data_IF_318819887138
#
_entry.id   IF_318819887138
#
_cell.length_a   1.000
_cell.length_b   1.000
_cell.length_c   1.000
_cell.angle_alpha   90.00
_cell.angle_beta   90.00
_cell.angle_gamma   90.00
#
_symmetry.space_group_name_H-M   'P 1'
#
loop_
_entity.id
_entity.type
_entity.pdbx_description
1 polymer ?
#
# COMPACT_ATOMS: atom_id res chain seq x y z
N UNK A 1 -55.64 -14.55 -31.05
CA UNK A 1 -54.43 -14.85 -30.99
C UNK A 1 -54.12 -14.18 -29.58
N UNK A 2 -53.52 -15.05 -28.82
CA UNK A 2 -53.08 -14.06 -27.19
C UNK A 2 -51.28 -14.00 -27.95
N UNK A 3 -51.22 -12.53 -27.94
CA UNK A 3 -50.12 -12.52 -27.19
C UNK A 3 -49.46 -12.18 -25.96
N UNK A 4 -48.64 -13.77 -25.41
CA UNK A 4 -48.59 -13.27 -23.71
C UNK A 4 -47.01 -12.67 -24.41
N UNK A 5 -47.13 -11.32 -23.62
CA UNK A 5 -45.16 -11.26 -23.48
C UNK A 5 -45.47 -10.62 -21.88
N UNK A 6 -44.66 -11.11 -20.43
CA UNK A 6 -44.63 -10.93 -19.36
C UNK A 6 -43.94 -9.43 -18.96
N UNK A 7 -44.56 -8.69 -18.23
CA UNK A 7 -43.72 -8.05 -17.69
C UNK A 7 -42.37 -7.94 -16.95
N UNK A 8 -41.69 -7.45 -17.05
CA UNK A 8 -40.20 -7.21 -16.49
C UNK A 8 -39.69 -5.72 -15.35
N UNK A 9 -40.34 -5.32 -14.40
CA UNK A 9 -39.48 -4.26 -14.04
C UNK A 9 -38.00 -3.97 -13.83
N UNK A 10 -37.73 -3.06 -14.70
CA UNK A 10 -36.62 -2.34 -14.79
C UNK A 10 -36.31 -2.08 -13.13
N UNK A 11 -35.54 -3.16 -12.38
CA UNK A 11 -35.23 -2.95 -11.36
C UNK A 11 -34.12 -4.24 -11.22
N UNK A 12 -32.86 -3.84 -11.73
CA UNK A 12 -31.52 -4.39 -11.62
C UNK A 12 -30.60 -3.87 -12.62
N UNK A 13 -29.23 -3.37 -11.75
CA UNK A 13 -28.46 -2.48 -12.77
C UNK A 13 -28.31 -1.10 -12.27
N UNK A 14 -27.33 -0.71 -11.08
CA UNK A 14 -26.05 -1.18 -11.23
C UNK A 14 -26.00 -0.68 -9.95
N UNK A 15 -25.65 -1.68 -8.77
CA UNK A 15 -25.22 -1.24 -7.34
C UNK A 15 -23.89 -1.59 -7.42
N UNK A 16 -23.00 -0.83 -8.42
CA UNK A 16 -21.33 -0.62 -8.21
C UNK A 16 -21.35 -0.38 -6.72
N UNK A 17 -21.12 -0.78 -5.75
CA UNK A 17 -20.29 -0.87 -4.86
C UNK A 17 -19.16 0.55 -5.04
N UNK A 18 -19.26 2.09 -4.67
CA UNK A 18 -18.10 2.85 -3.90
C UNK A 18 -18.01 1.66 -2.88
N UNK A 19 -17.17 0.92 -2.39
CA UNK A 19 -16.18 0.72 -1.72
C UNK A 19 -15.66 1.93 -1.61
N UNK A 20 -15.72 2.48 -0.27
CA UNK A 20 -15.19 3.75 -0.37
C UNK A 20 -13.07 3.53 0.19
N UNK A 21 -12.86 3.37 -0.94
CA UNK A 21 -11.42 4.09 -0.90
C UNK A 21 -11.24 5.19 -0.39
N UNK A 22 -10.80 5.66 0.77
CA UNK A 22 -10.56 6.91 1.33
C UNK A 22 -9.75 7.55 0.71
N UNK A 23 -9.87 8.25 0.08
CA UNK A 23 -8.82 9.32 -1.00
C UNK A 23 -7.59 9.50 -0.06
N UNK A 24 -6.63 8.75 -0.44
CA UNK A 24 -5.43 9.31 0.49
C UNK A 24 -5.25 10.50 0.00
N UNK A 25 -4.46 11.83 0.43
CA UNK A 25 -4.78 12.97 -0.24
C UNK A 25 -3.20 12.80 -1.09
N UNK A 26 -3.35 12.72 -2.13
CA UNK A 26 -2.30 12.41 -3.08
C UNK A 26 -2.04 13.35 -3.88
N UNK A 27 -1.37 14.25 -3.88
CA UNK A 27 -0.50 15.34 -5.01
C UNK A 27 -0.52 14.35 -6.19
N UNK A 28 -1.03 14.96 -7.16
CA UNK A 28 -0.99 14.80 -8.62
C UNK A 28 0.91 14.78 -8.78
N UNK A 29 1.15 13.42 -9.25
CA UNK A 29 2.16 13.75 -9.92
C UNK A 29 2.53 14.00 -11.12
N UNK A 30 4.16 15.13 -10.68
CA UNK A 30 4.73 15.88 -11.38
C UNK A 30 4.80 15.77 -13.07
N UNK A 31 4.69 15.94 -14.19
CA UNK A 31 5.15 15.08 -15.42
C UNK A 31 6.70 14.84 -15.04
N UNK A 32 7.40 13.73 -15.55
CA UNK A 32 8.73 13.33 -15.83
C UNK A 32 9.41 14.30 -15.82
N UNK A 33 10.83 14.81 -15.73
CA UNK A 33 11.38 15.68 -16.59
C UNK A 33 12.13 15.46 -17.43
N UNK A 34 11.78 16.11 -18.45
CA UNK A 34 12.39 15.87 -19.71
C UNK A 34 14.07 16.52 -19.68
N UNK A 35 15.14 15.47 -19.55
CA UNK A 35 16.17 15.98 -19.81
C UNK A 35 17.37 16.09 -18.60
N UNK A 36 16.87 14.98 -17.91
CA UNK A 36 17.98 14.81 -16.77
C UNK A 36 19.40 13.86 -17.06
N UNK A 37 20.85 14.05 -17.11
CA UNK A 37 21.26 13.15 -17.12
C UNK A 37 21.40 12.75 -15.98
N UNK A 38 22.22 10.76 -16.34
CA UNK A 38 21.84 10.43 -15.14
C UNK A 38 23.63 10.18 -14.17
N UNK A 39 23.63 10.79 -13.58
CA UNK A 39 25.17 10.62 -13.32
C UNK A 39 25.18 9.14 -11.68
N UNK A 40 25.67 8.36 -11.96
CA UNK A 40 25.69 7.04 -11.17
C UNK A 40 26.41 7.71 -9.52
N UNK A 41 25.42 8.16 -8.79
CA UNK A 41 26.03 8.14 -7.22
C UNK A 41 26.60 7.22 -6.09
N UNK A 42 26.79 6.02 -6.38
CA UNK A 42 27.23 4.83 -5.67
C UNK A 42 27.64 6.03 -4.58
N UNK A 43 26.96 5.37 -3.44
CA UNK A 43 27.78 5.21 -2.10
C UNK A 43 28.04 4.12 -1.74
N UNK A 44 28.82 3.64 -0.80
CA UNK A 44 29.29 2.44 -0.08
C UNK A 44 28.74 1.52 0.28
N UNK A 45 27.33 1.72 0.59
CA UNK A 45 26.28 1.12 1.52
C UNK A 45 25.49 0.13 0.80
N UNK A 46 25.70 -0.11 -0.90
CA UNK A 46 25.07 -0.93 -1.42
C UNK A 46 23.56 -1.09 -1.43
N UNK A 47 23.10 -0.21 -0.91
CA UNK A 47 21.56 0.50 -1.20
C UNK A 47 21.58 0.79 -2.58
N UNK A 48 20.71 0.24 -3.99
CA UNK A 48 20.51 0.97 -5.12
C UNK A 48 19.43 1.98 -5.14
N UNK A 49 20.06 3.28 -5.00
CA UNK A 49 19.09 4.50 -5.30
C UNK A 49 18.65 4.07 -6.49
N UNK A 50 17.60 4.25 -6.56
CA UNK A 50 16.54 4.10 -7.83
C UNK A 50 16.49 5.94 -8.66
N UNK A 51 16.78 5.18 -9.43
CA UNK A 51 16.78 6.54 -10.58
C UNK A 51 15.45 7.57 -10.43
N UNK A 52 15.15 8.58 -10.57
CA UNK A 52 14.53 9.57 -10.44
C UNK A 52 13.03 9.19 -11.74
N UNK A 53 13.27 8.42 -12.47
CA UNK A 53 12.67 8.24 -13.26
C UNK A 53 12.05 6.51 -12.96
N UNK A 54 13.13 6.07 -12.44
CA UNK A 54 12.32 4.55 -12.11
C UNK A 54 11.55 4.79 -10.78
N UNK A 55 11.55 6.31 -10.20
CA UNK A 55 11.12 6.45 -8.99
C UNK A 55 9.68 6.75 -9.25
N UNK A 56 9.46 7.36 -10.18
CA UNK A 56 8.33 7.88 -10.60
C UNK A 56 7.26 7.13 -11.04
N UNK A 57 8.01 5.95 -12.43
CA UNK A 57 7.68 4.73 -12.85
C UNK A 57 6.81 3.97 -11.97
N UNK A 58 7.52 3.39 -10.41
CA UNK A 58 6.91 2.68 -9.55
C UNK A 58 5.60 3.54 -8.58
N UNK A 59 5.68 5.17 -8.66
CA UNK A 59 4.86 5.77 -8.41
C UNK A 59 3.68 5.52 -9.04
N UNK A 60 3.38 6.07 -10.10
CA UNK A 60 2.46 5.53 -11.19
C UNK A 60 2.18 4.19 -10.66
N UNK A 61 2.66 2.87 -11.19
CA UNK A 61 2.45 1.64 -10.72
C UNK A 61 1.96 1.17 -9.85
N UNK A 62 2.21 2.25 -8.56
CA UNK A 62 1.66 1.87 -6.97
C UNK A 62 0.28 2.66 -6.84
N UNK A 63 0.00 3.64 -7.90
CA UNK A 63 -1.28 4.22 -8.42
C UNK A 63 -2.07 3.54 -8.61
N UNK A 64 -1.40 2.73 -9.93
CA UNK A 64 -2.62 1.92 -10.38
C UNK A 64 -2.94 0.62 -9.69
N UNK A 65 -2.48 0.34 -8.42
CA UNK A 65 -2.96 -0.45 -7.52
C UNK A 65 -2.02 -1.76 -7.57
N UNK A 66 -0.60 -1.55 -7.80
CA UNK A 66 0.56 -2.40 -8.06
C UNK A 66 1.25 -1.87 -6.46
N UNK A 67 0.59 -2.99 -5.25
CA UNK A 67 0.90 -2.97 -4.15
C UNK A 67 2.52 -3.15 -3.65
N UNK A 68 3.03 -3.75 -4.73
CA UNK A 68 4.68 -4.10 -4.78
C UNK A 68 5.56 -3.03 -5.16
N UNK A 69 5.03 -2.15 -5.74
CA UNK A 69 5.48 -1.16 -6.64
C UNK A 69 5.22 0.58 -5.37
N UNK A 70 4.51 0.48 -4.46
CA UNK A 70 4.19 0.90 -3.31
C UNK A 70 4.59 0.98 -2.19
N UNK A 71 5.39 -0.41 -1.88
CA UNK A 71 6.27 -1.21 -1.20
C UNK A 71 8.35 -0.78 -1.57
N UNK A 72 8.01 -0.82 -2.74
CA UNK A 72 9.55 -0.30 -3.13
C UNK A 72 9.87 0.95 -3.01
N UNK A 73 8.86 2.24 -3.02
CA UNK A 73 8.70 3.09 -3.04
C UNK A 73 8.99 3.83 -1.72
N UNK A 74 8.38 2.86 -0.34
CA UNK A 74 8.35 3.23 0.77
C UNK A 74 10.08 3.17 1.26
N UNK A 75 10.30 1.74 0.39
CA UNK A 75 11.75 1.05 1.28
C UNK A 75 12.83 2.82 0.79
N UNK A 76 12.76 2.75 -0.60
CA UNK A 76 13.32 4.03 -1.44
C UNK A 76 13.22 5.48 -0.28
N UNK A 77 12.34 5.53 0.07
CA UNK A 77 12.46 6.85 0.62
C UNK A 77 13.01 7.24 2.16
N UNK A 78 12.29 5.67 2.82
CA UNK A 78 12.90 5.75 4.02
C UNK A 78 14.52 5.32 4.13
N UNK A 79 14.84 4.40 3.14
CA UNK A 79 16.48 4.30 3.23
C UNK A 79 17.60 5.14 2.32
N UNK A 80 17.08 5.85 1.15
CA UNK A 80 17.98 6.63 0.59
C UNK A 80 17.73 8.17 0.73
N UNK A 81 16.24 8.62 0.67
CA UNK A 81 16.08 9.89 0.89
C UNK A 81 15.55 10.25 2.81
N UNK A 82 15.46 9.06 3.54
CA UNK A 82 15.18 9.23 4.78
C UNK A 82 14.21 10.03 5.41
N UNK A 83 13.52 10.17 4.09
CA UNK A 83 11.90 10.94 4.61
C UNK A 83 11.03 10.06 4.93
N UNK A 84 11.18 9.73 6.13
CA UNK A 84 10.19 8.81 6.92
C UNK A 84 8.89 9.17 6.87
N UNK A 85 8.48 10.35 6.61
CA UNK A 85 6.81 10.65 6.87
C UNK A 85 6.22 10.43 5.29
N UNK A 86 7.12 10.59 4.10
CA UNK A 86 6.43 10.01 3.00
C UNK A 86 6.25 8.68 2.72
N UNK A 87 7.60 8.01 3.26
CA UNK A 87 7.57 6.73 3.42
C UNK A 87 6.00 6.12 4.06
N UNK A 88 6.03 6.47 5.36
CA UNK A 88 4.85 6.46 6.09
C UNK A 88 3.40 6.25 4.69
N UNK A 89 3.46 7.05 4.09
CA UNK A 89 1.82 7.09 3.62
C UNK A 89 1.89 6.39 2.37
N UNK A 90 3.69 5.79 1.67
CA UNK A 90 4.02 4.89 1.00
C UNK A 90 3.47 3.10 1.20
N UNK A 91 3.80 3.15 2.64
CA UNK A 91 3.80 2.17 3.54
C UNK A 91 2.09 1.61 3.73
N UNK A 92 1.45 2.59 3.63
CA UNK A 92 -0.05 2.33 4.19
C UNK A 92 -0.61 2.18 3.14
N UNK A 93 -0.43 2.81 1.52
CA UNK A 93 -0.78 2.65 0.66
C UNK A 93 -0.75 0.73 -0.12
N UNK A 94 0.98 0.13 0.88
CA UNK A 94 0.98 -0.98 0.06
C UNK A 94 0.38 -2.01 1.31
N UNK A 95 -0.24 -1.36 1.97
CA UNK A 95 -0.77 -2.50 2.84
C UNK A 95 -2.24 -2.37 2.52
N UNK A 96 -2.70 -1.53 2.00
CA UNK A 96 -4.07 -1.27 1.33
C UNK A 96 -3.84 -2.42 0.90
N UNK A 97 -3.38 -2.10 -0.57
CA UNK A 97 -3.60 -2.81 -1.89
C UNK A 97 -3.20 -4.42 -1.48
N UNK A 98 -3.38 -4.58 0.35
CA UNK A 98 -2.83 -6.10 0.69
C UNK A 98 -0.88 -6.71 0.16
N UNK A 99 -0.62 -6.09 0.44
CA UNK A 99 1.30 -6.55 0.56
C UNK A 99 1.15 -6.76 1.94
N UNK A 100 1.47 -8.24 2.00
CA UNK A 100 1.51 -9.16 3.44
C UNK A 100 2.62 -8.07 4.29
N UNK A 101 3.94 -7.97 3.49
CA UNK A 101 5.42 -7.21 4.64
C UNK A 101 4.47 -5.78 4.99
N UNK A 102 3.68 -5.03 4.02
CA UNK A 102 3.74 -3.84 4.62
C UNK A 102 2.77 -3.56 5.57
N UNK A 103 1.69 -4.71 5.49
CA UNK A 103 0.97 -4.82 7.25
C UNK A 103 1.67 -5.58 8.40
N UNK A 104 2.72 -6.19 8.16
CA UNK A 104 3.27 -6.53 8.82
C UNK A 104 4.08 -5.55 9.40
N UNK A 105 4.48 -4.50 8.50
CA UNK A 105 5.34 -3.42 9.19
C UNK A 105 4.47 -2.29 9.66
N UNK A 106 3.64 -2.41 9.49
CA UNK A 106 2.15 -1.15 10.30
C UNK A 106 2.69 -1.75 11.36
N UNK A 107 1.94 -3.15 11.53
CA UNK A 107 2.05 -3.66 12.87
C UNK A 107 2.82 -3.35 13.98
N UNK A 108 4.36 -3.49 13.45
CA UNK A 108 5.08 -3.22 13.82
C UNK A 108 5.58 -1.71 14.47
N UNK A 109 4.82 -1.04 13.75
CA UNK A 109 5.13 0.50 13.77
C UNK A 109 3.94 0.92 14.94
N UNK A 110 2.95 0.11 15.43
CA UNK A 110 1.52 0.27 16.58
C UNK A 110 2.34 -0.36 17.07
N UNK A 111 2.96 -1.33 17.77
CA UNK A 111 3.53 -1.49 18.76
C UNK A 111 5.11 -0.30 19.21
N UNK A 112 5.40 -0.19 18.35
CA UNK A 112 6.43 0.68 18.53
C UNK A 112 5.44 2.34 19.39
N UNK A 113 4.61 2.14 18.78
CA UNK A 113 3.77 3.35 19.20
C UNK A 113 3.49 3.33 20.13
N UNK A 114 2.95 2.18 21.15
CA UNK A 114 2.21 1.75 21.85
C UNK A 114 0.71 1.62 21.82
N UNK A 115 0.11 1.59 20.48
CA UNK A 115 -1.06 1.59 19.78
C UNK A 115 -1.56 -0.07 19.75
N UNK A 116 -1.76 -0.49 20.68
CA UNK A 116 -1.77 -2.42 20.57
C UNK A 116 -3.52 -2.29 18.99
N UNK A 117 -4.35 -1.40 19.02
CA UNK A 117 -5.57 -1.32 18.24
C UNK A 117 -4.82 -1.70 16.75
N UNK A 118 -4.22 -0.70 16.60
CA UNK A 118 -3.53 -0.58 15.22
C UNK A 118 -2.29 -1.68 14.25
N UNK A 119 -1.75 -1.92 15.82
CA UNK A 119 -0.87 -3.16 15.94
C UNK A 119 -1.55 -4.66 15.17
N UNK A 120 -2.95 -4.74 16.16
CA UNK A 120 -3.84 -5.96 15.98
C UNK A 120 -4.30 -5.92 14.95
N UNK A 121 -4.77 -4.66 14.46
CA UNK A 121 -5.60 -4.46 13.07
C UNK A 121 -4.61 -4.81 11.83
N UNK A 122 -3.50 -4.57 11.53
CA UNK A 122 -2.61 -4.93 10.89
C UNK A 122 -2.19 -6.22 11.10
N UNK A 123 -1.77 -6.62 12.23
CA UNK A 123 -1.33 -7.94 12.01
C UNK A 123 -1.97 -9.07 11.93
N UNK A 124 -3.23 -8.82 11.97
CA UNK A 124 -4.73 -9.82 11.48
C UNK A 124 -4.80 -9.55 9.78
N UNK A 125 -4.34 -8.24 9.83
CA UNK A 125 -4.54 -8.31 8.03
C UNK A 125 -3.15 -9.24 7.78
N UNK A 126 -2.04 -8.68 7.74
CA UNK A 126 -0.87 -9.58 7.44
C UNK A 126 -1.11 -11.09 7.54
N UNK A 127 -1.86 -11.72 8.42
CA UNK A 127 -2.30 -13.04 8.96
C UNK A 127 -2.89 -13.81 7.93
N UNK A 128 -4.01 -12.78 7.76
CA UNK A 128 -5.07 -13.26 6.49
C UNK A 128 -4.20 -13.06 5.00
N UNK A 129 -3.38 -12.25 4.92
CA UNK A 129 -2.46 -12.31 3.50
C UNK A 129 -1.25 -13.11 3.19
N UNK A 130 -1.59 -13.98 4.62
CA UNK A 130 -0.13 -15.30 4.61
C UNK A 130 0.64 -15.15 4.76
N UNK A 131 1.03 -14.26 5.71
CA UNK A 131 2.42 -13.86 6.25
C UNK A 131 2.98 -14.71 7.31
N UNK A 132 3.90 -15.31 7.05
CA UNK A 132 4.21 -16.46 8.23
C UNK A 132 4.48 -16.13 9.72
N UNK A 133 5.17 -14.97 9.95
CA UNK A 133 5.46 -14.36 11.00
C UNK A 133 4.37 -13.61 12.27
N UNK A 134 2.99 -13.39 11.33
CA UNK A 134 1.79 -12.36 11.21
C UNK A 134 0.94 -13.32 12.85
N UNK A 135 1.12 -14.58 12.57
CA UNK A 135 -0.05 -15.64 13.74
C UNK A 135 0.65 -15.57 15.09
N UNK A 136 2.31 -15.27 15.26
CA UNK A 136 2.52 -15.36 16.46
C UNK A 136 2.31 -13.58 17.21
N UNK A 137 2.33 -13.15 16.20
CA UNK A 137 2.71 -11.30 16.33
C UNK A 137 0.98 -11.15 16.83
N UNK A 138 -0.01 -11.55 15.92
CA UNK A 138 -1.59 -11.85 16.54
C UNK A 138 -1.52 -12.08 17.88
N UNK A 139 -1.13 -13.38 18.52
CA UNK A 139 -1.57 -13.91 19.74
C UNK A 139 -0.69 -13.29 21.01
N UNK A 140 0.44 -13.12 20.46
CA UNK A 140 0.94 -11.90 21.46
C UNK A 140 0.31 -10.43 21.92
N UNK A 141 -0.43 -10.00 20.69
CA UNK A 141 -1.47 -8.90 21.00
C UNK A 141 -2.53 -9.13 21.44
N UNK A 142 -3.08 -10.19 21.76
CA UNK A 142 -4.33 -10.72 21.61
C UNK A 142 -4.26 -11.28 23.43
N UNK A 143 -2.90 -11.64 23.95
CA UNK A 143 -2.90 -12.04 25.38
C UNK A 143 -1.01 -11.42 25.86
N UNK A 144 -1.26 -10.32 26.15
CA UNK A 144 -0.39 -9.52 26.55
C UNK A 144 -0.09 -9.94 28.12
N UNK A 145 1.01 -10.57 28.64
CA UNK A 145 1.45 -10.82 29.87
C UNK A 145 1.37 -9.80 31.18
#
# INVERSE_FOLDING_TARGET
>A
MRLSSIALPLALLVLLASAGCKQIPYSPLPAPPTGIRYEPGANSAGIARMSETELLRQKRLAQGGDKRAAFNVYQHLRSVENDDAQARDWLILAADLGHAPAQYNLAQIGIYEKDSASALYWAKRARASGYAHAAELVQSLENPE
#
